data_IF_822797683836
#
_entry.id   IF_822797683836
#
_cell.length_a   1.000
_cell.length_b   1.000
_cell.length_c   1.000
_cell.angle_alpha   90.00
_cell.angle_beta   90.00
_cell.angle_gamma   90.00
#
_symmetry.space_group_name_H-M   'P 1'
#
loop_
_entity.id
_entity.type
_entity.pdbx_description
1 polymer ?
#
# COMPACT_ATOMS: atom_id res chain seq x y z
N UNK A 1 24.61 2.33 -0.44
CA UNK A 1 23.26 1.08 -1.77
C UNK A 1 22.91 1.89 -2.53
N UNK A 2 22.79 1.36 -3.38
CA UNK A 2 22.69 2.28 -5.25
C UNK A 2 21.13 2.10 -5.56
N UNK A 3 20.35 2.87 -6.09
CA UNK A 3 18.93 2.58 -6.69
C UNK A 3 18.84 1.46 -6.90
N UNK A 4 19.87 0.20 -7.67
CA UNK A 4 19.66 -1.39 -8.51
C UNK A 4 19.37 -2.19 -7.20
N UNK A 5 20.50 -2.24 -6.27
CA UNK A 5 20.49 -3.05 -5.28
C UNK A 5 19.35 -2.84 -4.46
N UNK A 6 18.97 -1.62 -3.87
CA UNK A 6 17.21 -1.57 -3.20
C UNK A 6 16.26 -2.22 -3.83
N UNK A 7 16.42 -1.77 -4.98
CA UNK A 7 15.05 -2.13 -5.94
C UNK A 7 14.93 -3.61 -6.48
N UNK A 8 16.66 -3.91 -6.76
CA UNK A 8 16.65 -5.56 -7.10
C UNK A 8 16.03 -6.12 -6.15
N UNK A 9 16.22 -6.11 -4.46
CA UNK A 9 16.07 -6.69 -3.11
C UNK A 9 14.86 -6.86 -3.20
N UNK A 10 13.88 -5.48 -3.65
CA UNK A 10 12.65 -5.38 -2.76
C UNK A 10 11.72 -6.09 -4.11
N UNK A 11 11.85 -5.85 -5.58
CA UNK A 11 11.75 -6.97 -6.24
C UNK A 11 11.55 -8.28 -6.21
N UNK A 12 12.93 -8.59 -5.84
CA UNK A 12 13.08 -10.31 -5.52
C UNK A 12 11.89 -10.89 -4.13
N UNK A 13 11.59 -9.96 -3.56
CA UNK A 13 11.01 -10.73 -2.37
C UNK A 13 9.28 -10.31 -2.53
N UNK A 14 9.02 -9.51 -3.31
CA UNK A 14 7.30 -9.07 -4.16
C UNK A 14 7.45 -9.99 -4.78
N UNK A 15 8.20 -10.72 -6.18
CA UNK A 15 8.46 -11.71 -6.92
C UNK A 15 7.82 -12.91 -6.23
N UNK A 16 8.81 -13.29 -5.38
CA UNK A 16 8.59 -14.71 -4.64
C UNK A 16 7.13 -14.63 -3.84
N UNK A 17 6.47 -13.23 -2.95
CA UNK A 17 5.08 -13.30 -2.71
C UNK A 17 4.14 -13.55 -3.55
N UNK A 18 4.14 -12.70 -4.94
CA UNK A 18 3.01 -13.30 -5.78
C UNK A 18 2.86 -14.52 -6.14
N UNK A 19 4.15 -14.98 -6.48
CA UNK A 19 4.04 -16.79 -6.44
C UNK A 19 3.44 -17.41 -5.92
N UNK A 20 3.59 -17.32 -4.33
CA UNK A 20 3.38 -17.78 -2.82
C UNK A 20 1.98 -17.58 -2.61
N UNK A 21 1.89 -16.69 -3.31
CA UNK A 21 0.47 -16.28 -2.82
C UNK A 21 -0.92 -16.49 -4.05
N UNK A 22 -0.49 -17.18 -5.22
CA UNK A 22 -1.09 -17.40 -6.34
C UNK A 22 -1.25 -15.58 -7.04
N UNK A 23 -0.66 -15.00 -6.94
CA UNK A 23 -1.24 -13.38 -7.89
C UNK A 23 -0.88 -13.54 -8.77
N UNK A 24 -0.93 -12.77 -9.47
CA UNK A 24 -0.83 -12.66 -10.75
C UNK A 24 0.39 -10.93 -11.26
N UNK A 25 -0.02 -10.33 -10.54
CA UNK A 25 0.99 -8.82 -9.64
C UNK A 25 0.81 -8.19 -8.72
N UNK A 26 1.91 -7.72 -8.78
CA UNK A 26 1.80 -6.37 -6.97
C UNK A 26 0.96 -4.98 -7.46
N UNK A 27 0.40 -4.54 -6.35
CA UNK A 27 -0.13 -2.86 -6.55
C UNK A 27 0.46 -2.43 -5.24
N UNK A 28 0.69 -1.17 -5.53
CA UNK A 28 1.40 -0.41 -4.70
C UNK A 28 0.34 0.27 -3.64
N UNK A 29 0.37 -0.16 -2.18
CA UNK A 29 -0.33 0.83 -1.34
C UNK A 29 0.62 1.98 -0.93
N UNK A 30 0.34 2.92 -0.89
CA UNK A 30 0.96 4.08 0.02
C UNK A 30 0.06 5.65 0.15
N UNK A 31 0.44 6.45 0.48
CA UNK A 31 -0.57 7.02 1.19
C UNK A 31 0.10 8.93 0.50
N UNK A 32 -0.87 9.10 -0.27
CA UNK A 32 -0.81 9.72 -1.88
C UNK A 32 0.00 9.48 -2.33
N UNK A 33 -0.31 7.74 -2.78
CA UNK A 33 0.47 6.99 -3.91
C UNK A 33 1.12 7.19 -4.88
N UNK A 34 0.68 7.98 -5.82
CA UNK A 34 1.02 8.56 -7.12
C UNK A 34 2.42 9.19 -6.99
N UNK A 35 2.78 10.00 -6.02
CA UNK A 35 4.04 10.14 -5.38
C UNK A 35 5.37 9.10 -4.80
N UNK A 36 5.05 8.42 -4.28
CA UNK A 36 6.00 7.10 -3.75
C UNK A 36 6.12 6.14 -5.38
N UNK A 37 4.72 6.16 -6.30
CA UNK A 37 4.68 5.51 -7.76
C UNK A 37 5.89 5.75 -8.32
N UNK A 38 5.78 7.53 -8.53
CA UNK A 38 6.15 7.83 -9.57
C UNK A 38 7.54 8.13 -9.34
N UNK A 39 8.83 8.06 -7.42
CA UNK A 39 9.71 7.67 -7.81
C UNK A 39 10.35 6.45 -7.74
N UNK A 40 9.74 5.38 -7.48
CA UNK A 40 10.02 4.08 -7.78
C UNK A 40 10.08 3.82 -9.21
N UNK A 41 9.10 4.34 -10.12
CA UNK A 41 9.28 3.89 -11.54
C UNK A 41 10.51 4.93 -12.12
N UNK A 42 10.55 5.98 -11.79
CA UNK A 42 11.52 6.59 -12.41
C UNK A 42 13.13 5.82 -12.29
N UNK A 43 13.66 5.71 -10.74
CA UNK A 43 14.32 4.43 -9.93
C UNK A 43 14.34 3.62 -10.76
N UNK A 44 13.36 2.99 -11.08
CA UNK A 44 13.67 1.29 -11.97
C UNK A 44 13.87 1.61 -13.04
N UNK A 45 13.52 2.31 -13.90
CA UNK A 45 13.97 2.94 -15.25
C UNK A 45 15.19 3.61 -15.63
N UNK A 46 15.37 4.66 -14.74
CA UNK A 46 17.41 4.48 -14.04
C UNK A 46 18.49 3.60 -13.98
N UNK A 47 17.73 2.55 -12.70
CA UNK A 47 18.42 1.45 -12.97
C UNK A 47 18.55 0.04 -13.77
N UNK A 48 17.97 0.36 -15.07
CA UNK A 48 17.43 -0.63 -16.17
C UNK A 48 17.26 -1.68 -15.31
N UNK A 49 16.18 -1.52 -14.35
CA UNK A 49 15.24 -2.93 -13.71
C UNK A 49 14.76 -3.67 -14.62
N UNK A 50 15.07 -4.66 -15.30
CA UNK A 50 13.70 -5.52 -16.03
C UNK A 50 12.77 -6.33 -15.00
N UNK A 51 11.49 -6.93 -15.68
CA UNK A 51 10.65 -7.26 -15.09
C UNK A 51 10.25 -6.66 -13.45
N UNK A 52 9.64 -5.29 -13.52
CA UNK A 52 9.12 -5.07 -12.33
C UNK A 52 8.11 -5.45 -12.47
N UNK A 53 7.53 -6.06 -10.83
CA UNK A 53 6.40 -6.66 -10.74
C UNK A 53 5.13 -5.58 -10.21
N UNK A 54 5.49 -4.71 -10.15
CA UNK A 54 4.38 -3.61 -10.20
C UNK A 54 3.47 -3.24 -10.94
N UNK A 55 2.33 -2.92 -10.86
CA UNK A 55 1.35 -2.38 -11.55
C UNK A 55 2.00 -0.75 -12.81
N UNK A 56 1.94 -0.87 -13.41
CA UNK A 56 2.20 0.32 -14.40
C UNK A 56 1.78 1.99 -13.78
N UNK A 57 0.19 1.70 -13.22
CA UNK A 57 -0.20 3.00 -13.16
C UNK A 57 -1.51 2.72 -12.15
N UNK A 58 -1.42 1.42 -11.78
CA UNK A 58 -2.99 1.21 -11.06
C UNK A 58 -2.30 1.23 -9.01
N UNK A 59 -2.83 2.12 -8.52
CA UNK A 59 -2.24 2.03 -6.99
C UNK A 59 -3.15 1.57 -5.70
N UNK A 60 -3.06 1.65 -4.70
CA UNK A 60 -4.30 1.42 -3.82
C UNK A 60 -3.72 2.72 -2.72
N UNK A 61 -4.26 4.06 -2.69
CA UNK A 61 -3.99 5.04 -2.35
C UNK A 61 -4.80 5.36 -0.96
N UNK A 62 -4.08 5.38 0.33
CA UNK A 62 -4.59 5.12 1.85
C UNK A 62 -5.12 6.33 2.09
N UNK A 63 -4.77 7.43 1.56
CA UNK A 63 -5.06 9.16 1.59
C UNK A 63 -7.06 8.69 1.43
N UNK A 64 -6.46 8.42 0.26
CA UNK A 64 -8.44 8.61 -0.77
C UNK A 64 -9.48 7.20 0.23
N UNK A 65 -8.64 6.04 0.16
CA UNK A 65 -9.43 4.94 1.42
C UNK A 65 -9.68 5.42 2.65
N UNK A 66 -8.77 6.70 3.39
CA UNK A 66 -8.93 6.65 4.40
C UNK A 66 -10.07 7.54 4.89
N UNK A 67 -9.88 8.82 3.72
CA UNK A 67 -11.09 9.93 3.57
C UNK A 67 -12.73 8.78 3.43
N UNK A 68 -12.57 7.52 2.49
CA UNK A 68 -13.62 7.23 2.57
C UNK A 68 -14.03 6.46 3.84
N UNK A 69 -13.28 5.54 4.86
CA UNK A 69 -13.23 4.71 5.80
C UNK A 69 -13.18 5.16 7.29
N UNK A 70 -12.75 6.59 7.17
CA UNK A 70 -12.25 7.62 8.56
C UNK A 70 -12.81 8.71 8.29
N UNK A 71 -12.80 9.35 7.40
CA UNK A 71 -13.44 11.03 7.31
C UNK A 71 -11.98 11.71 7.07
N UNK A 72 -10.86 11.04 6.84
CA UNK A 72 -9.12 12.29 7.30
C UNK A 72 -8.49 11.51 6.26
N UNK A 73 -7.92 12.38 5.64
CA UNK A 73 -7.04 11.84 4.65
C UNK A 73 -5.97 12.36 4.98
N UNK A 74 -5.26 13.21 6.29
CA UNK A 74 -3.83 13.14 6.81
C UNK A 74 -3.27 11.57 7.13
N UNK A 75 -2.55 11.63 7.11
CA UNK A 75 -1.84 9.87 7.37
C UNK A 75 -1.97 9.63 9.23
N UNK A 76 -1.37 10.57 9.86
CA UNK A 76 -1.53 10.76 11.53
C UNK A 76 -2.56 10.80 11.99
N UNK A 77 -3.51 11.64 11.33
CA UNK A 77 -5.49 12.10 11.90
C UNK A 77 -5.49 10.30 10.78
N UNK A 78 -6.02 9.97 10.26
CA UNK A 78 -6.53 8.60 9.69
C UNK A 78 -5.83 7.59 10.70
N UNK A 79 -4.62 7.31 11.24
CA UNK A 79 -4.04 6.22 11.97
C UNK A 79 -4.96 6.92 13.92
N UNK A 80 -4.98 7.82 13.81
CA UNK A 80 -5.56 8.34 15.32
C UNK A 80 -6.67 7.87 15.04
N UNK A 81 -7.50 8.00 13.53
CA UNK A 81 -9.33 7.92 13.70
C UNK A 81 -9.38 6.17 13.89
N UNK A 82 -8.20 5.71 13.49
CA UNK A 82 -8.39 4.33 13.37
C UNK A 82 -7.92 3.69 14.72
N UNK A 83 -8.26 4.18 15.84
CA UNK A 83 -7.25 4.06 17.46
C UNK A 83 -6.14 3.56 17.03
N UNK A 84 -5.18 3.52 16.04
CA UNK A 84 -3.83 3.60 16.12
C UNK A 84 -3.24 4.77 16.90
N UNK A 85 -2.08 4.11 17.19
CA UNK A 85 -0.75 5.14 17.88
C UNK A 85 -0.21 5.68 16.78
N UNK A 86 0.36 7.27 16.69
CA UNK A 86 1.43 7.57 15.61
C UNK A 86 1.91 8.48 16.38
N UNK A 87 2.95 8.59 16.31
CA UNK A 87 4.58 9.29 17.02
C UNK A 87 4.95 10.32 16.14
N UNK A 88 4.52 11.68 16.03
CA UNK A 88 5.16 12.72 15.35
C UNK A 88 6.45 12.73 15.14
N UNK A 89 7.52 12.39 15.99
CA UNK A 89 8.85 12.43 16.07
C UNK A 89 9.46 11.40 15.18
N UNK A 90 8.97 10.41 15.17
CA UNK A 90 9.14 9.71 13.41
C UNK A 90 8.39 9.45 12.35
N UNK A 91 7.74 10.30 12.11
CA UNK A 91 6.94 10.68 10.76
C UNK A 91 8.59 10.86 9.71
N UNK A 92 8.22 11.29 8.95
CA UNK A 92 9.17 11.08 7.95
C UNK A 92 10.49 9.84 7.63
N UNK A 93 10.47 9.18 8.42
CA UNK A 93 10.74 8.02 8.40
C UNK A 93 10.31 7.01 7.24
N UNK A 94 10.76 6.71 6.26
CA UNK A 94 10.44 5.77 5.87
C UNK A 94 9.62 4.13 6.06
N UNK A 95 10.56 3.98 7.11
CA UNK A 95 10.00 2.93 7.81
C UNK A 95 9.14 3.08 8.84
N UNK A 96 9.37 4.14 9.40
CA UNK A 96 7.75 4.15 10.18
C UNK A 96 6.75 4.65 9.24
N UNK A 97 6.61 5.03 8.43
CA UNK A 97 5.80 6.04 7.85
C UNK A 97 5.01 4.62 6.92
N UNK A 98 6.18 3.76 6.52
CA UNK A 98 5.31 2.47 5.59
C UNK A 98 4.69 1.35 6.52
N UNK A 99 5.06 1.53 8.13
CA UNK A 99 4.99 0.39 8.80
C UNK A 99 3.50 1.22 9.11
N UNK A 100 3.20 2.03 9.19
CA UNK A 100 2.10 2.77 9.99
C UNK A 100 1.04 2.78 8.68
N UNK A 101 1.40 2.68 7.40
CA UNK A 101 0.15 3.26 6.24
C UNK A 101 0.09 1.37 6.06
N UNK A 102 0.76 0.43 6.27
CA UNK A 102 0.38 -1.25 6.14
C UNK A 102 -0.82 -1.13 7.15
N UNK A 103 -0.23 -0.98 8.28
CA UNK A 103 -1.29 -1.14 9.29
C UNK A 103 -2.66 -0.64 9.10
N UNK A 104 -2.53 0.88 8.75
CA UNK A 104 -4.13 1.63 8.95
C UNK A 104 -4.77 1.01 7.51
N UNK A 105 -3.63 0.63 6.63
CA UNK A 105 -4.82 -0.32 5.29
C UNK A 105 -5.47 -1.39 5.72
N UNK A 106 -4.86 -2.66 6.32
CA UNK A 106 -4.87 -3.62 7.24
C UNK A 106 -6.01 -3.55 7.91
N UNK A 107 -6.51 -2.31 8.58
CA UNK A 107 -7.14 -2.13 9.87
C UNK A 107 -8.71 -1.21 8.42
N UNK A 108 -8.40 -0.65 7.45
CA UNK A 108 -9.33 -0.37 6.77
C UNK A 108 -9.96 -1.43 5.77
N UNK A 109 -9.45 -2.50 5.40
CA UNK A 109 -9.96 -3.26 4.97
C UNK A 109 -10.40 -4.51 5.72
N UNK A 110 -10.13 -4.69 6.86
CA UNK A 110 -10.78 -5.84 7.94
C UNK A 110 -12.04 -4.69 8.69
N UNK A 111 -11.88 -3.55 8.80
CA UNK A 111 -12.90 -2.74 9.45
C UNK A 111 -14.24 -2.77 7.81
N UNK A 112 -14.17 -2.98 6.91
CA UNK A 112 -15.10 -3.44 6.36
C UNK A 112 -15.50 -4.41 6.23
N UNK A 113 -14.76 -5.62 6.02
CA UNK A 113 -14.78 -7.03 6.32
C UNK A 113 -16.26 -7.15 7.50
N UNK A 114 -15.26 -6.51 9.41
CA UNK A 114 -15.83 -6.51 10.34
C UNK A 114 -17.23 -6.27 10.42
N UNK A 115 -17.65 -5.40 9.24
CA UNK A 115 -19.08 -4.48 9.13
C UNK A 115 -19.68 -4.86 8.30
N UNK A 116 -19.91 -6.16 7.93
CA UNK A 116 -20.51 -7.12 6.44
C UNK A 116 -20.20 -6.70 5.42
N UNK A 117 -18.99 -5.58 5.00
CA UNK A 117 -19.09 -5.40 3.29
C UNK A 117 -18.08 -6.13 2.73
N UNK A 118 -17.67 -7.08 3.08
CA UNK A 118 -16.84 -8.43 2.35
C UNK A 118 -16.95 -9.62 3.20
N UNK A 119 -17.27 -10.74 2.31
CA UNK A 119 -17.71 -11.44 1.18
C UNK A 119 -18.91 -9.82 0.96
N UNK A 120 -19.02 -10.01 -0.68
CA UNK A 120 -20.33 -9.49 -1.14
C UNK A 120 -21.32 -10.72 -1.11
N UNK A 121 -22.63 -10.22 -0.77
CA UNK A 121 -23.81 -11.26 -0.92
C UNK A 121 -23.76 -12.09 -2.15
N UNK A 122 -23.76 -13.44 -2.21
CA UNK A 122 -24.10 -13.84 -3.39
C UNK A 122 -25.41 -13.21 -3.99
N UNK A 123 -25.68 -13.33 -5.57
CA UNK A 123 -27.16 -12.99 -6.44
C UNK A 123 -27.88 -14.01 -5.74
N UNK A 124 -28.67 -13.68 -4.81
CA UNK A 124 -29.95 -14.31 -4.89
C UNK A 124 -30.76 -14.93 -6.82
N UNK A 125 -30.43 -16.53 -6.93
CA UNK A 125 -30.79 -16.54 -8.25
C UNK A 125 -32.42 -16.09 -8.18
N UNK A 126 -32.64 -15.03 -9.13
CA UNK A 126 -34.13 -14.61 -9.46
C UNK A 126 -34.97 -15.73 -10.55
#
# INVERSE_FOLDING_TARGET
MSEYEALHAIFKMVRKGIKDSGCSRAIMVAHNATFDHSFMMAAAERASLKRNPFHPFVTFDTAALSGLALGQTVLSKACLAAGMEFDGEKAHSALYDTERTAVLFCEIVNRWKRLGGWPLPLPTDK
#
